data_IF_754377210362
#
_entry.id   IF_754377210362
#
_cell.length_a   1.000
_cell.length_b   1.000
_cell.length_c   1.000
_cell.angle_alpha   90.00
_cell.angle_beta   90.00
_cell.angle_gamma   90.00
#
_symmetry.space_group_name_H-M   'P 1'
#
loop_
_entity.id
_entity.type
_entity.pdbx_description
1 polymer ?
#
# COMPACT_ATOMS: atom_id res chain seq x y z
N UNK A 1 -0.79 -18.57 1.78
CA UNK A 1 -1.48 -17.78 2.53
C UNK A 1 -2.28 -17.22 0.96
N UNK A 2 -3.37 -16.39 0.82
CA UNK A 2 -3.35 -15.45 0.27
C UNK A 2 -5.01 -14.72 0.60
N UNK A 3 -4.77 -13.28 -0.07
CA UNK A 3 -6.04 -12.54 -0.04
C UNK A 3 -7.07 -12.83 -0.91
N UNK A 4 -8.12 -12.86 -0.55
CA UNK A 4 -9.74 -13.19 -0.81
C UNK A 4 -10.50 -12.61 -0.81
N UNK A 5 -11.02 -12.01 -1.81
CA UNK A 5 -11.74 -10.86 -1.88
C UNK A 5 -13.36 -11.88 -2.53
N UNK A 6 -14.24 -12.58 -1.44
CA UNK A 6 -15.07 -13.44 -1.55
C UNK A 6 -16.50 -12.18 -1.87
N UNK A 7 -17.14 -12.05 -3.43
CA UNK A 7 -18.05 -11.39 -3.79
C UNK A 7 -18.21 -9.85 -3.02
N UNK A 8 -17.38 -9.51 -3.08
CA UNK A 8 -17.18 -8.41 -1.88
C UNK A 8 -17.78 -6.97 -2.85
N UNK A 9 -18.81 -6.60 -2.06
CA UNK A 9 -19.74 -5.49 -2.41
C UNK A 9 -19.04 -4.21 -1.85
N UNK A 10 -18.42 -2.88 -2.53
CA UNK A 10 -18.31 -1.52 -1.31
C UNK A 10 -19.66 -0.53 -1.85
N UNK A 11 -20.48 -0.39 -1.03
CA UNK A 11 -21.35 1.16 -1.62
C UNK A 11 -21.12 2.03 -0.82
N UNK A 12 -21.22 2.85 -1.49
CA UNK A 12 -20.22 4.39 -0.79
C UNK A 12 -20.83 5.88 -1.63
N UNK A 13 -21.64 6.56 -0.89
CA UNK A 13 -22.22 7.75 -1.56
C UNK A 13 -22.56 7.61 -2.82
N UNK A 14 -23.40 6.42 -3.15
CA UNK A 14 -23.71 6.17 -5.07
C UNK A 14 -22.93 5.73 -6.12
N UNK A 15 -21.38 5.42 -5.54
CA UNK A 15 -20.63 4.54 -5.78
C UNK A 15 -20.57 3.14 -5.52
N UNK A 16 -20.51 2.19 -6.44
CA UNK A 16 -20.65 0.80 -6.24
C UNK A 16 -19.31 -0.01 -7.19
N UNK A 17 -18.57 -0.80 -6.14
CA UNK A 17 -17.38 -1.43 -6.62
C UNK A 17 -17.66 -2.90 -5.99
N UNK A 18 -17.38 -3.81 -6.95
CA UNK A 18 -17.50 -5.25 -6.97
C UNK A 18 -16.09 -5.83 -7.10
N UNK A 19 -15.93 -7.03 -6.72
CA UNK A 19 -14.57 -7.24 -6.37
C UNK A 19 -14.86 -8.97 -5.84
N UNK A 20 -14.27 -10.49 -7.11
CA UNK A 20 -14.24 -11.72 -6.45
C UNK A 20 -13.02 -12.41 -6.93
N UNK A 21 -12.01 -12.12 -6.35
CA UNK A 21 -10.54 -12.17 -6.62
C UNK A 21 -9.79 -13.03 -5.25
N UNK A 22 -8.60 -13.58 -6.20
CA UNK A 22 -7.55 -14.32 -4.82
C UNK A 22 -6.37 -13.43 -5.86
N UNK A 23 -5.49 -13.00 -4.70
CA UNK A 23 -4.26 -12.64 -4.46
C UNK A 23 -3.48 -13.68 -3.84
N UNK A 24 -2.50 -14.08 -4.66
CA UNK A 24 -1.36 -15.26 -3.71
C UNK A 24 -0.38 -14.26 -3.00
N UNK A 25 0.48 -15.26 -2.08
CA UNK A 25 1.50 -14.63 -1.44
C UNK A 25 2.59 -13.76 -1.91
N UNK A 26 3.17 -12.73 -1.71
CA UNK A 26 4.94 -12.68 -1.69
C UNK A 26 4.64 -11.78 -3.27
N UNK A 27 3.30 -11.41 -3.95
CA UNK A 27 3.55 -10.79 -4.90
C UNK A 27 3.44 -9.27 -4.69
N UNK A 28 4.30 -8.22 -5.42
CA UNK A 28 4.19 -7.05 -5.84
C UNK A 28 3.19 -6.46 -6.66
N UNK A 29 1.78 -6.07 -6.33
CA UNK A 29 0.69 -6.34 -7.13
C UNK A 29 0.21 -4.48 -7.80
N UNK A 30 -0.04 -4.03 -8.69
CA UNK A 30 -0.38 -3.03 -9.06
C UNK A 30 -2.16 -3.06 -9.20
N UNK A 31 -2.70 -2.13 -8.66
CA UNK A 31 -4.26 -1.50 -9.39
C UNK A 31 -4.13 -0.66 -9.77
N UNK A 32 -4.41 -0.61 -11.03
CA UNK A 32 -4.11 -0.14 -12.33
C UNK A 32 -5.58 0.78 -12.29
N UNK A 33 -6.04 1.63 -12.88
CA UNK A 33 -7.23 2.34 -13.40
C UNK A 33 -7.35 3.86 -13.04
N UNK A 34 -8.19 4.72 -14.03
CA UNK A 34 -8.96 5.76 -13.99
C UNK A 34 -9.19 6.40 -12.42
N UNK A 35 -8.32 7.71 -12.49
CA UNK A 35 -8.52 8.34 -10.86
C UNK A 35 -10.57 8.39 -10.32
N UNK A 36 -10.99 8.22 -9.42
CA UNK A 36 -12.04 7.74 -8.90
C UNK A 36 -12.83 6.51 -9.23
N UNK A 37 -12.32 5.39 -10.34
CA UNK A 37 -12.37 4.12 -10.17
C UNK A 37 -12.41 3.30 -8.86
N UNK A 38 -11.91 4.07 -7.78
CA UNK A 38 -12.42 2.75 -6.25
C UNK A 38 -11.25 2.46 -6.00
N UNK A 39 -9.96 2.56 -6.49
CA UNK A 39 -8.52 1.85 -6.24
C UNK A 39 -8.27 2.15 -4.76
N UNK A 40 -8.51 2.89 -4.25
CA UNK A 40 -7.88 3.42 -2.70
C UNK A 40 -9.46 2.78 -1.62
N UNK A 41 -10.43 2.57 -2.56
CA UNK A 41 -11.67 2.18 -1.30
C UNK A 41 -11.68 0.74 -1.46
N UNK A 42 -10.83 -0.03 -2.46
CA UNK A 42 -10.31 -1.30 -2.07
C UNK A 42 -9.76 -1.55 -1.22
N UNK A 43 -8.29 -0.52 -1.03
CA UNK A 43 -7.40 -0.63 -0.34
C UNK A 43 -7.68 -0.32 1.16
N UNK A 44 -8.81 0.41 1.29
CA UNK A 44 -9.38 0.95 2.53
C UNK A 44 -10.67 0.40 3.00
N UNK A 45 -10.97 -1.01 2.28
CA UNK A 45 -12.20 -1.90 2.35
C UNK A 45 -11.28 -2.48 2.77
N UNK A 46 -9.86 -3.12 2.32
CA UNK A 46 -9.27 -4.35 3.02
C UNK A 46 -8.22 -4.29 4.40
N UNK A 47 -8.03 -2.37 4.30
CA UNK A 47 -7.45 -2.02 5.49
C UNK A 47 -8.61 -2.43 6.70
N UNK A 48 -9.83 -2.06 6.35
CA UNK A 48 -10.63 -2.03 7.33
C UNK A 48 -11.46 -0.54 7.82
N UNK A 49 -11.11 0.44 6.94
CA UNK A 49 -11.38 1.78 7.02
C UNK A 49 -12.97 2.35 6.46
N UNK A 50 -12.97 0.91 5.27
CA UNK A 50 -14.32 1.23 4.38
C UNK A 50 -15.08 0.09 5.26
N UNK A 51 -16.63 0.28 5.36
CA UNK A 51 -17.28 -1.73 5.72
C UNK A 51 -17.75 -1.97 4.47
N UNK A 52 -17.95 -3.40 4.30
CA UNK A 52 -18.52 -3.71 3.20
C UNK A 52 -20.07 -3.72 3.14
N UNK A 53 -20.84 -3.61 1.69
CA UNK A 53 -22.05 -3.60 1.33
C UNK A 53 -22.43 -5.44 1.88
N UNK A 54 -21.40 -6.24 1.10
CA UNK A 54 -21.94 -7.67 1.14
C UNK A 54 -20.65 -8.39 1.20
N UNK A 55 -20.18 -9.71 0.68
CA UNK A 55 -19.16 -10.77 0.71
C UNK A 55 -18.11 -10.31 1.46
N UNK A 56 -16.85 -10.96 1.75
CA UNK A 56 -16.13 -11.17 2.81
C UNK A 56 -14.50 -10.84 1.93
N UNK A 57 -14.22 -10.73 3.90
CA UNK A 57 -12.30 -10.48 3.08
C UNK A 57 -12.03 -11.45 3.76
N UNK A 58 -10.41 -12.39 3.01
CA UNK A 58 -10.12 -13.54 4.21
C UNK A 58 -8.22 -13.52 3.78
N UNK A 59 -7.90 -13.37 4.82
CA UNK A 59 -6.18 -13.45 4.92
C UNK A 59 -5.62 -15.03 4.82
N UNK A 60 -5.57 -15.86 4.19
CA UNK A 60 -5.74 -17.50 4.39
C UNK A 60 -7.04 -17.97 4.51
N UNK A 61 -7.30 -18.94 5.72
CA UNK A 61 -8.66 -19.06 5.82
C UNK A 61 -8.82 -18.64 6.98
N UNK A 62 -8.37 -17.10 7.32
CA UNK A 62 -9.15 -16.47 8.58
C UNK A 62 -9.95 -15.21 7.97
N UNK A 63 -11.22 -15.19 7.92
CA UNK A 63 -12.17 -14.01 7.99
C UNK A 63 -11.41 -12.45 8.49
N UNK A 64 -11.10 -11.49 7.91
CA UNK A 64 -10.85 -10.49 8.22
C UNK A 64 -11.16 -9.12 8.36
N UNK A 65 -12.57 -9.01 7.56
CA UNK A 65 -13.38 -7.96 7.42
C UNK A 65 -14.31 -7.62 8.62
N UNK A 66 -14.52 -8.47 9.19
CA UNK A 66 -14.83 -8.05 10.37
C UNK A 66 -14.29 -7.50 11.50
N UNK A 67 -12.94 -7.45 11.51
CA UNK A 67 -11.36 -7.42 12.49
C UNK A 67 -11.66 -5.65 12.38
N UNK A 68 -11.21 -4.57 13.56
CA UNK A 68 -10.73 -3.79 13.60
C UNK A 68 -9.51 -3.35 12.76
N UNK A 69 -9.22 -2.01 12.22
CA UNK A 69 -7.67 -1.75 10.90
C UNK A 69 -6.75 -1.97 12.18
N UNK A 70 -6.84 -1.73 13.62
CA UNK A 70 -5.44 -2.11 14.12
C UNK A 70 -5.17 -3.80 14.28
N UNK A 71 -6.14 -4.50 14.43
CA UNK A 71 -5.99 -6.08 14.02
C UNK A 71 -5.83 -6.58 12.92
N UNK A 72 -6.24 -6.36 12.20
CA UNK A 72 -6.16 -6.61 10.04
C UNK A 72 -4.27 -6.81 10.15
N UNK A 73 -4.04 -8.15 9.76
CA UNK A 73 -2.80 -8.28 9.47
C UNK A 73 -2.25 -7.07 8.04
N UNK A 74 -2.83 -6.23 8.33
CA UNK A 74 -2.20 -5.31 7.35
C UNK A 74 -1.77 -3.89 8.05
N UNK A 75 -0.26 -3.68 6.89
CA UNK A 75 0.00 -2.31 6.89
C UNK A 75 -0.28 -1.36 5.61
N UNK A 76 -0.58 -0.18 6.16
CA UNK A 76 -0.72 0.75 4.82
C UNK A 76 0.03 1.94 4.77
N UNK A 77 0.61 2.45 4.11
CA UNK A 77 1.33 3.66 3.35
C UNK A 77 0.22 4.46 2.90
N UNK A 78 -0.16 5.63 3.24
CA UNK A 78 -1.26 5.95 2.91
C UNK A 78 -0.46 7.63 1.81
N UNK A 79 -1.61 8.10 1.09
CA UNK A 79 -1.04 9.58 0.15
C UNK A 79 -0.10 10.30 0.72
N UNK A 80 -0.62 10.60 2.21
CA UNK A 80 -0.19 11.41 2.80
C UNK A 80 1.41 11.88 3.49
N UNK A 81 1.63 10.42 3.43
CA UNK A 81 2.83 9.66 4.77
C UNK A 81 2.14 9.71 5.99
N UNK A 82 1.64 10.40 6.44
CA UNK A 82 0.76 10.46 7.66
C UNK A 82 2.09 10.81 8.82
N UNK A 83 2.94 11.81 8.26
CA UNK A 83 4.28 11.68 9.36
C UNK A 83 3.28 12.47 10.46
N UNK A 84 3.34 12.32 12.10
CA UNK A 84 3.39 13.55 13.01
C UNK A 84 4.10 14.36 12.96
N UNK A 85 3.50 16.24 12.79
CA UNK A 85 4.60 16.88 12.38
C UNK A 85 5.08 17.09 13.96
N UNK A 86 4.60 16.55 15.46
CA UNK A 86 5.34 17.57 16.91
C UNK A 86 6.09 16.26 16.99
N UNK A 87 6.38 15.44 16.30
CA UNK A 87 7.08 13.89 16.56
C UNK A 87 8.26 14.02 15.68
N UNK A 88 9.39 13.94 16.89
CA UNK A 88 10.60 13.52 15.30
C UNK A 88 11.07 12.16 14.58
N UNK A 89 11.46 12.01 13.50
CA UNK A 89 11.71 10.77 12.76
C UNK A 89 11.43 9.83 13.30
N UNK A 90 12.31 9.52 14.25
CA UNK A 90 12.53 8.01 14.88
C UNK A 90 11.32 7.77 15.76
N UNK A 91 10.52 8.46 16.37
CA UNK A 91 9.37 8.67 17.44
C UNK A 91 8.34 8.35 16.52
N UNK A 92 8.06 8.73 15.06
CA UNK A 92 7.30 9.03 13.82
C UNK A 92 7.51 6.70 13.84
N UNK A 93 8.77 6.41 12.79
CA UNK A 93 8.77 5.18 13.00
C UNK A 93 7.97 4.14 14.52
N UNK A 94 8.56 4.50 15.00
CA UNK A 94 8.54 4.06 16.54
C UNK A 94 7.06 3.58 16.88
N UNK A 95 6.01 4.24 16.36
CA UNK A 95 4.81 4.08 16.82
C UNK A 95 4.17 2.68 15.93
N UNK A 96 4.86 2.55 15.17
CA UNK A 96 4.58 0.68 14.49
C UNK A 96 4.80 -0.20 15.68
N UNK A 97 5.60 0.07 16.80
CA UNK A 97 6.21 -0.75 18.12
C UNK A 97 4.76 -0.33 19.03
N UNK A 98 4.84 0.68 19.42
CA UNK A 98 4.16 1.67 20.55
C UNK A 98 3.67 2.70 20.53
N UNK A 99 2.64 3.19 21.27
CA UNK A 99 2.20 4.44 20.98
C UNK A 99 2.69 4.75 22.83
N UNK A 100 3.34 4.31 23.54
CA UNK A 100 4.24 5.22 24.61
C UNK A 100 4.54 6.31 24.52
N UNK A 101 4.49 7.24 25.41
CA UNK A 101 4.78 9.19 24.78
C UNK A 101 6.93 8.48 25.01
N UNK A 102 7.01 7.73 25.72
CA UNK A 102 8.75 7.00 25.78
C UNK A 102 8.86 5.84 25.58
N UNK A 103 8.91 5.66 24.12
CA UNK A 103 9.78 4.52 23.42
C UNK A 103 10.94 3.62 24.39
N UNK A 104 10.82 2.08 24.10
CA UNK A 104 11.84 1.65 25.11
C UNK A 104 13.06 2.31 23.86
N UNK A 105 14.88 1.56 24.60
CA UNK A 105 16.04 1.80 24.12
C UNK A 105 15.95 0.45 22.82
N UNK A 106 14.93 -0.81 22.86
CA UNK A 106 14.68 -1.71 22.02
C UNK A 106 14.11 -0.47 20.90
N UNK A 107 12.74 0.18 21.11
CA UNK A 107 11.82 0.21 20.00
C UNK A 107 12.99 1.66 19.40
N UNK A 108 13.54 2.09 20.40
CA UNK A 108 14.05 3.25 19.21
C UNK A 108 15.67 2.75 18.30
N UNK A 109 16.37 1.54 18.98
CA UNK A 109 16.91 1.14 17.81
C UNK A 109 16.49 0.47 17.19
N UNK A 110 15.12 -0.33 17.11
CA UNK A 110 14.68 -0.97 15.62
C UNK A 110 14.25 0.30 15.32
N UNK A 111 13.54 0.92 15.28
CA UNK A 111 13.33 2.47 14.48
C UNK A 111 14.48 3.05 13.88
N UNK A 112 15.67 3.16 14.49
CA UNK A 112 16.50 4.05 13.66
C UNK A 112 17.30 2.49 12.62
N UNK A 113 17.40 1.53 13.06
CA UNK A 113 17.21 0.31 12.14
C UNK A 113 16.66 0.40 10.69
N UNK A 114 15.35 0.11 11.24
CA UNK A 114 14.26 0.73 9.80
C UNK A 114 14.51 1.97 9.20
N UNK A 115 15.08 2.92 9.65
CA UNK A 115 15.42 4.13 8.91
C UNK A 115 16.64 3.96 8.65
N UNK A 116 17.53 3.27 8.49
CA UNK A 116 18.86 2.72 7.79
C UNK A 116 18.56 2.48 6.77
N UNK A 117 17.69 1.25 6.91
CA UNK A 117 17.13 0.37 5.39
C UNK A 117 16.73 1.04 4.43
N UNK A 118 15.67 2.34 4.87
CA UNK A 118 15.34 3.11 3.51
C UNK A 118 16.00 4.05 3.61
N UNK A 119 17.46 4.01 3.85
CA UNK A 119 18.91 5.38 3.41
C UNK A 119 18.46 6.43 4.02
N UNK A 120 18.27 6.40 5.53
CA UNK A 120 18.02 7.42 6.33
C UNK A 120 18.74 7.59 7.76
N UNK A 121 19.74 6.97 7.45
CA UNK A 121 20.87 6.58 8.74
C UNK A 121 21.20 8.31 9.38
N UNK A 122 20.98 8.41 10.46
CA UNK A 122 21.32 9.22 11.11
C UNK A 122 20.22 10.37 11.09
N UNK A 123 19.10 10.43 10.71
CA UNK A 123 17.87 11.32 10.53
C UNK A 123 16.74 11.12 11.63
N UNK A 124 16.83 10.16 12.48
CA UNK A 124 16.02 10.19 13.37
C UNK A 124 15.91 11.19 14.30
N UNK A 125 16.61 12.40 14.72
CA UNK A 125 16.46 12.98 15.47
C UNK A 125 15.61 14.06 14.31
N UNK A 126 15.26 14.52 13.52
CA UNK A 126 15.07 15.57 13.12
C UNK A 126 13.39 15.76 12.71
N UNK A 127 12.72 16.78 12.84
CA UNK A 127 11.46 17.15 12.91
C UNK A 127 11.03 16.32 10.95
N UNK A 128 9.91 16.20 10.88
CA UNK A 128 9.28 15.66 9.59
C UNK A 128 9.42 17.07 8.60
N UNK A 129 9.00 18.17 8.65
CA UNK A 129 8.84 19.37 8.28
C UNK A 129 10.39 20.14 7.79
N UNK A 130 11.29 19.31 8.14
CA UNK A 130 12.95 19.75 8.04
C UNK A 130 13.30 18.29 7.17
N UNK A 131 12.46 17.41 6.71
CA UNK A 131 12.47 16.51 5.47
C UNK A 131 11.71 16.96 4.14
N UNK A 132 12.70 16.64 3.17
CA UNK A 132 12.36 16.54 1.73
C UNK A 132 11.36 15.88 1.54
N UNK A 133 10.27 15.85 0.45
CA UNK A 133 9.09 15.41 0.33
C UNK A 133 9.46 13.52 0.09
N UNK A 134 10.81 13.28 -0.68
CA UNK A 134 11.44 12.16 -0.57
C UNK A 134 11.75 11.15 0.47
N UNK A 135 12.17 12.53 1.54
CA UNK A 135 12.32 11.70 2.35
C UNK A 135 11.76 11.58 3.74
N UNK A 136 10.26 12.38 3.57
CA UNK A 136 9.50 11.85 4.61
C UNK A 136 8.46 10.75 3.65
N UNK A 137 8.51 10.71 2.46
CA UNK A 137 7.82 9.11 1.50
C UNK A 137 9.07 8.21 2.39
N UNK A 138 9.97 8.24 2.47
CA UNK A 138 10.87 6.82 2.95
C UNK A 138 10.95 6.70 4.68
N UNK A 139 10.64 7.57 5.57
CA UNK A 139 10.56 7.54 6.65
C UNK A 139 9.04 6.98 7.02
N UNK A 140 7.82 7.24 6.57
CA UNK A 140 6.71 6.48 6.14
C UNK A 140 7.11 5.03 5.72
N UNK A 141 7.98 4.61 4.99
CA UNK A 141 7.80 3.65 4.66
C UNK A 141 8.80 2.73 5.70
N UNK A 142 10.07 3.58 6.50
CA UNK A 142 10.26 2.78 7.38
C UNK A 142 9.42 2.28 8.59
N UNK A 143 8.12 3.05 8.89
CA UNK A 143 7.20 2.96 9.36
C UNK A 143 6.16 1.97 9.27
N UNK A 144 6.42 1.62 8.03
CA UNK A 144 5.29 0.28 7.30
C UNK A 144 6.09 -1.03 7.75
N UNK A 145 7.59 -0.95 7.29
CA UNK A 145 8.28 -2.23 7.39
C UNK A 145 8.48 -2.62 8.61
N UNK A 146 8.53 -1.37 9.45
CA UNK A 146 8.62 -1.76 11.60
C UNK A 146 7.49 -2.70 11.79
N UNK A 147 6.15 -2.04 11.12
CA UNK A 147 5.03 -2.89 11.36
C UNK A 147 4.99 -4.74 10.95
N UNK A 148 6.11 -4.81 10.46
CA UNK A 148 6.28 -6.22 9.85
C UNK A 148 4.82 -7.13 9.63
N UNK A 149 4.10 -6.66 9.48
CA UNK A 149 2.75 -7.32 8.48
C UNK A 149 2.77 -8.28 7.47
N UNK A 150 2.33 -9.02 6.74
CA UNK A 150 2.02 -9.82 5.71
C UNK A 150 1.71 -9.13 4.25
N UNK A 151 0.17 -8.33 4.95
CA UNK A 151 -0.27 -7.64 3.82
C UNK A 151 0.11 -6.27 4.39
N UNK A 152 0.79 -5.65 2.45
CA UNK A 152 1.17 -4.32 2.62
C UNK A 152 0.49 -3.02 1.25
N UNK A 153 -0.35 -2.48 1.94
CA UNK A 153 -1.06 -1.60 1.41
C UNK A 153 -0.82 -0.14 0.99
N UNK A 154 -0.18 0.33 -0.25
CA UNK A 154 0.18 1.68 -0.72
C UNK A 154 -0.29 2.52 -1.51
N UNK A 155 -1.23 3.64 -0.75
CA UNK A 155 -2.04 4.12 -1.63
C UNK A 155 -1.13 5.51 -1.95
N UNK A 156 -1.61 5.17 -3.42
CA UNK A 156 -1.05 6.32 -4.11
C UNK A 156 0.80 7.20 -3.92
N UNK A 157 1.88 5.90 -3.00
CA UNK A 157 2.53 6.62 -1.92
C UNK A 157 3.48 7.70 -2.61
N UNK A 158 3.42 7.61 -3.46
CA UNK A 158 4.90 8.90 -3.78
C UNK A 158 4.03 9.56 -5.46
N UNK A 159 3.02 9.61 -5.12
CA UNK A 159 1.88 11.06 -6.34
C UNK A 159 2.79 12.36 -5.95
N UNK A 160 3.16 12.61 -5.32
CA UNK A 160 3.52 14.00 -4.90
C UNK A 160 5.32 14.08 -5.42
N UNK A 161 5.89 12.94 -5.94
CA UNK A 161 7.29 12.99 -6.47
C UNK A 161 7.48 12.85 -8.07
N UNK A 162 8.84 13.75 -8.09
CA UNK A 162 8.70 13.65 -9.85
C UNK A 162 8.78 12.13 -10.37
N UNK A 163 8.56 11.65 -11.70
CA UNK A 163 8.69 10.27 -12.39
C UNK A 163 9.98 9.49 -11.57
N UNK A 164 11.48 10.18 -12.20
CA UNK A 164 12.45 9.34 -11.53
C UNK A 164 12.48 9.02 -10.23
N UNK A 165 12.18 9.86 -9.37
CA UNK A 165 12.20 9.65 -8.02
C UNK A 165 10.85 8.85 -7.47
N UNK A 166 9.73 8.34 -8.20
CA UNK A 166 9.22 7.67 -7.55
C UNK A 166 9.17 6.21 -8.14
N UNK A 167 10.16 6.13 -9.13
CA UNK A 167 10.14 5.04 -9.59
C UNK A 167 11.86 4.01 -8.82
N UNK A 168 12.42 5.40 -8.34
CA UNK A 168 13.27 4.66 -7.37
C UNK A 168 12.47 4.14 -5.71
N UNK A 169 11.15 5.00 -5.39
CA UNK A 169 10.98 4.66 -4.10
C UNK A 169 10.10 3.55 -4.40
N UNK A 170 9.44 2.71 -5.74
CA UNK A 170 9.07 1.72 -5.91
C UNK A 170 9.62 0.44 -6.23
N UNK A 171 11.04 0.58 -6.29
CA UNK A 171 12.19 -0.87 -6.45
C UNK A 171 12.90 -0.10 -4.95
N UNK A 172 12.90 0.56 -4.32
CA UNK A 172 13.11 0.53 -2.93
C UNK A 172 11.74 -0.42 -1.77
N UNK A 173 10.60 0.36 -2.46
CA UNK A 173 9.28 -0.79 -1.60
C UNK A 173 9.31 -2.08 -2.37
N UNK A 174 9.81 -2.39 -2.88
CA UNK A 174 9.97 -3.48 -3.80
C UNK A 174 11.32 -4.56 -2.74
N UNK A 175 12.23 -3.76 -2.97
CA UNK A 175 13.80 -4.45 -2.04
C UNK A 175 13.33 -4.55 -0.77
N UNK A 176 12.67 -3.61 0.00
CA UNK A 176 12.70 -3.72 0.80
C UNK A 176 11.44 -4.18 1.68
N UNK A 177 10.20 -4.35 1.11
CA UNK A 177 9.20 -5.36 1.11
C UNK A 177 8.86 -6.69 0.91
N UNK A 178 9.31 -6.51 -0.52
CA UNK A 178 9.25 -8.14 -0.93
C UNK A 178 9.70 -9.20 -1.10
N UNK A 179 11.07 -9.20 -0.14
CA UNK A 179 12.10 -10.20 0.78
C UNK A 179 11.89 -10.99 1.75
N UNK A 180 10.41 -10.97 2.51
CA UNK A 180 10.18 -11.65 3.54
C UNK A 180 8.70 -12.05 3.10
N UNK A 181 7.52 -12.74 1.94
CA UNK A 181 7.26 -13.54 1.77
C UNK A 181 5.66 -12.66 2.16
N UNK A 182 5.43 -11.40 2.02
CA UNK A 182 4.73 -10.35 2.12
C UNK A 182 3.96 -9.85 0.56
N UNK A 183 2.69 -9.52 0.78
CA UNK A 183 2.21 -9.58 -0.60
C UNK A 183 1.82 -7.62 -0.10
N UNK A 184 2.55 -7.37 -1.37
CA UNK A 184 2.23 -5.80 -1.41
C UNK A 184 1.04 -5.05 -2.40
N UNK A 185 0.07 -4.33 -1.55
CA UNK A 185 -0.83 -3.70 -3.44
C UNK A 185 -0.20 -2.51 -3.55
N UNK A 186 -0.32 -2.02 -4.09
CA UNK A 186 -0.03 -0.32 -4.97
C UNK A 186 -0.71 0.08 -5.59
N UNK A 187 -1.36 1.08 -5.51
CA UNK A 187 -2.09 1.79 -6.65
C UNK A 187 -1.26 2.69 -6.94
N UNK A 188 -1.70 2.55 -8.17
CA UNK A 188 -1.41 4.21 -9.32
C UNK A 188 -1.80 4.26 -10.59
N UNK A 189 -1.79 5.41 -10.79
CA UNK A 189 -2.75 5.37 -12.40
C UNK A 189 -1.69 5.94 -13.19
N UNK A 190 -0.90 5.42 -13.10
CA UNK A 190 0.49 5.72 -14.09
C UNK A 190 1.38 4.23 -14.77
N UNK A 191 1.26 3.63 -16.01
CA UNK A 191 0.76 2.22 -16.44
C UNK A 191 2.87 2.01 -16.36
N UNK A 192 3.42 3.39 -15.86
CA UNK A 192 4.91 3.36 -16.75
C UNK A 192 5.04 2.53 -14.48
N UNK A 193 4.48 2.92 -13.50
CA UNK A 193 4.59 2.40 -11.94
C UNK A 193 4.14 1.28 -12.22
N UNK A 194 2.91 0.83 -12.80
CA UNK A 194 2.26 -0.69 -12.50
C UNK A 194 3.39 -1.75 -13.68
N UNK A 195 4.18 -1.10 -14.49
CA UNK A 195 4.86 -2.06 -15.45
C UNK A 195 6.47 -2.51 -14.33
N UNK A 196 6.09 -1.91 -12.86
CA UNK A 196 7.33 -2.59 -11.98
C UNK A 196 6.47 -3.70 -11.15
N UNK A 197 5.39 -4.04 -11.61
CA UNK A 197 4.29 -5.07 -10.57
C UNK A 197 4.69 -6.38 -11.26
N UNK A 198 4.41 -7.31 -10.18
CA UNK A 198 4.77 -9.05 -10.86
C UNK A 198 3.41 -9.16 -11.54
N UNK A 199 2.30 -8.52 -11.11
CA UNK A 199 0.94 -8.77 -11.54
C UNK A 199 -0.09 -7.41 -11.38
N UNK A 200 -1.18 -7.00 -12.29
CA UNK A 200 -1.62 -5.98 -12.29
C UNK A 200 -3.68 -6.49 -11.91
N UNK A 201 -3.96 -5.67 -11.00
CA UNK A 201 -5.01 -5.65 -11.36
C UNK A 201 -5.89 -4.41 -11.61
N UNK A 202 -6.83 -4.54 -12.66
CA UNK A 202 -7.63 -3.50 -12.93
C UNK A 202 -8.63 -3.33 -12.27
N UNK A 203 -8.86 -1.93 -11.90
CA UNK A 203 -10.16 -1.10 -11.22
C UNK A 203 -10.84 -0.30 -12.72
N UNK A 204 -11.90 -0.35 -12.99
CA UNK A 204 -12.79 0.51 -13.60
C UNK A 204 -13.91 0.02 -13.86
N UNK A 205 -15.26 0.55 -14.20
CA UNK A 205 -16.51 0.85 -14.24
C UNK A 205 -16.99 -0.23 -13.18
N UNK A 206 -16.65 0.31 -11.84
CA UNK A 206 -17.00 -0.42 -10.45
C UNK A 206 -16.58 -1.44 -10.20
N UNK A 207 -15.62 -2.39 -11.09
CA UNK A 207 -15.33 -3.66 -10.99
C UNK A 207 -13.53 -3.97 -10.96
N UNK A 208 -12.91 -4.81 -10.15
CA UNK A 208 -11.72 -5.03 -9.99
C UNK A 208 -11.81 -6.33 -10.92
N UNK A 209 -10.85 -6.61 -11.49
CA UNK A 209 -10.51 -7.69 -12.44
C UNK A 209 -9.32 -8.34 -11.02
N UNK A 210 -9.35 -9.73 -11.59
CA UNK A 210 -8.02 -10.54 -11.01
C UNK A 210 -6.98 -10.04 -11.25
N UNK A 211 -5.53 -10.63 -10.46
CA UNK A 211 -4.43 -10.61 -10.92
C UNK A 211 -3.91 -10.96 -12.54
N UNK A 212 -3.37 -10.10 -13.29
CA UNK A 212 -3.03 -11.10 -14.74
C UNK A 212 -1.39 -10.22 -14.90
N UNK A 213 -0.60 -11.01 -15.63
CA UNK A 213 0.55 -10.34 -16.00
C UNK A 213 0.61 -9.12 -16.49
N UNK A 214 1.57 -8.80 -16.32
CA UNK A 214 2.20 -6.91 -16.96
C UNK A 214 2.01 -6.98 -18.20
N UNK A 215 2.19 -7.70 -18.31
CA UNK A 215 2.16 -7.87 -20.05
C UNK A 215 1.12 -8.32 -20.96
N UNK A 216 0.16 -8.75 -20.73
CA UNK A 216 -1.43 -8.99 -20.51
C UNK A 216 -1.97 -7.73 -20.69
N UNK A 217 -2.02 -6.92 -19.71
CA UNK A 217 -2.33 -5.60 -19.40
C UNK A 217 -2.12 -4.63 -20.39
N UNK A 218 -0.80 -4.14 -20.39
CA UNK A 218 -0.07 -3.19 -20.74
C UNK A 218 0.34 -3.59 -22.32
N UNK A 219 0.22 -4.50 -22.91
CA UNK A 219 0.61 -4.62 -24.47
C UNK A 219 -0.01 -5.06 -25.07
N UNK A 220 -1.25 -6.07 -24.29
CA UNK A 220 -2.59 -6.51 -25.18
C UNK A 220 -4.20 -5.86 -24.35
N UNK A 221 -4.43 -4.45 -23.68
CA UNK A 221 -5.38 -4.05 -23.51
C UNK A 221 -6.52 -4.31 -23.74
N UNK A 222 -7.63 -4.64 -23.19
CA UNK A 222 -8.63 -5.21 -24.02
C UNK A 222 -9.88 -3.76 -23.64
N UNK A 223 -11.02 -3.79 -23.67
CA UNK A 223 -12.27 -2.86 -23.57
C UNK A 223 -11.75 -2.04 -23.08
N UNK A 224 -12.31 -1.39 -22.38
CA UNK A 224 -12.30 -0.02 -21.38
C UNK A 224 -10.74 0.63 -21.10
N UNK A 225 -10.06 -0.87 -20.66
CA UNK A 225 -8.37 -0.53 -20.29
C UNK A 225 -7.85 -0.32 -21.62
N UNK A 226 -8.32 -0.77 -23.07
CA UNK A 226 -7.83 0.44 -23.78
C UNK A 226 -7.47 1.82 -24.34
N UNK A 227 -8.85 2.08 -24.13
CA UNK A 227 -9.42 3.70 -24.20
C UNK A 227 -8.75 4.69 -22.87
N UNK A 228 -8.24 4.34 -22.05
CA UNK A 228 -7.71 4.46 -21.00
C UNK A 228 -6.18 4.27 -20.63
N UNK A 229 -5.59 3.77 -21.74
CA UNK A 229 -4.49 3.81 -21.65
C UNK A 229 -3.43 4.43 -23.01
N UNK A 230 -4.58 5.03 -23.75
CA UNK A 230 -4.66 5.82 -25.56
C UNK A 230 -4.09 5.11 -26.13
N UNK A 231 -4.67 3.69 -26.63
CA UNK A 231 -4.44 2.69 -27.52
C UNK A 231 -5.44 2.08 -28.49
#
# INVERSE_FOLDING_TARGET
LALELEHVNIALDGFELCADLKVGTGGFIALLGPSGAGKSTVLNAVAGFVPLASGAIRWGDARIDHLPPGDRPVATLFQDNNLFPHLNVARNVALALTTRARPSKDDTRRAEEALSRVGLSGMGARMPGTLSGGQQSRAALARVLLQNKPLVMLDEPFSALGPGQRQEMLALCREVLGGAGRTVLFVSHDPVDAAQADAICVVIDGTMSPPRPVTDVLDAPSGPLRAYLGK
#
